data_IF_630772155975
#
_entry.id   IF_630772155975
#
_cell.length_a   1.000
_cell.length_b   1.000
_cell.length_c   1.000
_cell.angle_alpha   90.00
_cell.angle_beta   90.00
_cell.angle_gamma   90.00
#
_symmetry.space_group_name_H-M   'P 1'
#
loop_
_entity.id
_entity.type
_entity.pdbx_description
1 polymer ?
#
# COMPACT_ATOMS: atom_id res chain seq x y z
N UNK A 1 -51.51 -0.56 33.26
CA UNK A 1 -51.08 -0.56 31.45
C UNK A 1 -50.78 -1.73 31.44
N UNK A 2 -51.39 -2.66 30.94
CA UNK A 2 -51.31 -3.65 31.05
C UNK A 2 -50.77 -3.95 29.14
N UNK A 3 -49.52 -4.68 28.88
CA UNK A 3 -48.56 -4.35 27.49
C UNK A 3 -48.81 -5.96 26.58
N UNK A 4 -49.57 -5.19 25.93
CA UNK A 4 -50.29 -6.62 25.07
C UNK A 4 -49.07 -7.37 24.66
N UNK A 5 -49.35 -8.70 24.86
CA UNK A 5 -48.32 -9.68 24.23
C UNK A 5 -48.36 -9.69 22.56
N UNK A 6 -48.59 -9.42 21.99
CA UNK A 6 -48.29 -9.03 20.53
C UNK A 6 -47.34 -8.08 21.02
N UNK A 7 -47.72 -6.88 20.91
CA UNK A 7 -46.38 -5.66 21.24
C UNK A 7 -45.21 -6.51 21.65
N UNK A 8 -45.12 -7.08 22.56
CA UNK A 8 -43.47 -7.98 23.39
C UNK A 8 -43.01 -8.59 22.11
N UNK A 9 -43.92 -9.73 21.34
CA UNK A 9 -43.33 -10.59 20.33
C UNK A 9 -42.82 -9.38 18.90
N UNK A 10 -43.46 -8.83 18.54
CA UNK A 10 -42.92 -7.48 17.63
C UNK A 10 -41.48 -7.17 17.96
N UNK A 11 -41.68 -6.44 19.69
CA UNK A 11 -40.44 -6.48 20.12
C UNK A 11 -39.27 -7.16 19.98
N UNK A 12 -39.54 -8.41 20.19
CA UNK A 12 -38.32 -9.54 19.89
C UNK A 12 -37.97 -9.54 18.55
N UNK A 13 -38.65 -9.39 17.52
CA UNK A 13 -38.69 -9.81 16.32
C UNK A 13 -37.47 -8.53 15.82
N UNK A 14 -37.69 -7.46 16.24
CA UNK A 14 -37.41 -6.09 16.13
C UNK A 14 -35.80 -6.24 16.43
N UNK A 15 -35.67 -6.97 17.50
CA UNK A 15 -34.13 -7.18 18.04
C UNK A 15 -33.59 -8.13 17.51
N UNK A 16 -34.30 -9.26 17.12
CA UNK A 16 -33.44 -10.44 15.95
C UNK A 16 -33.45 -9.58 14.91
N UNK A 17 -34.17 -9.04 14.08
CA UNK A 17 -34.08 -8.88 12.99
C UNK A 17 -32.25 -7.49 12.93
N UNK A 18 -32.70 -6.68 13.97
CA UNK A 18 -31.22 -5.95 14.21
C UNK A 18 -29.97 -6.47 14.42
N UNK A 19 -30.06 -7.29 15.59
CA UNK A 19 -28.69 -8.51 15.85
C UNK A 19 -28.47 -8.81 14.26
N UNK A 20 -29.25 -9.26 13.63
CA UNK A 20 -28.61 -10.06 12.33
C UNK A 20 -28.00 -9.11 11.23
N UNK A 21 -28.81 -7.98 11.55
CA UNK A 21 -28.72 -6.91 10.14
C UNK A 21 -26.94 -6.45 10.76
N UNK A 22 -26.39 -6.44 11.96
CA UNK A 22 -25.41 -5.86 12.35
C UNK A 22 -24.46 -6.98 12.28
N UNK A 23 -24.59 -8.54 12.06
CA UNK A 23 -24.35 -10.16 11.31
C UNK A 23 -23.72 -9.50 9.98
N UNK A 24 -24.51 -9.21 9.35
CA UNK A 24 -24.31 -9.15 7.63
C UNK A 24 -23.38 -7.52 7.37
N UNK A 25 -22.86 -7.00 8.47
CA UNK A 25 -22.56 -5.75 7.85
C UNK A 25 -20.92 -6.07 7.10
N UNK A 26 -21.04 -5.65 5.91
CA UNK A 26 -19.35 -5.59 5.30
C UNK A 26 -18.32 -4.92 5.79
N UNK A 27 -17.40 -6.22 6.30
CA UNK A 27 -16.23 -5.53 6.98
C UNK A 27 -15.21 -4.60 5.76
N UNK A 28 -15.42 -3.82 5.71
CA UNK A 28 -14.36 -2.80 5.02
C UNK A 28 -12.91 -3.19 5.51
N UNK A 29 -12.17 -3.97 5.18
CA UNK A 29 -10.85 -4.46 4.92
C UNK A 29 -10.35 -3.19 4.20
N UNK A 30 -9.35 -2.10 4.82
CA UNK A 30 -8.52 -1.49 3.45
C UNK A 30 -7.18 -2.08 4.04
N UNK A 31 -6.61 -3.00 3.11
CA UNK A 31 -5.22 -3.90 2.96
C UNK A 31 -4.27 -2.08 3.22
N UNK A 32 -3.24 -2.51 4.27
CA UNK A 32 -2.61 -1.41 4.24
C UNK A 32 -1.37 -1.82 3.28
N UNK A 33 -1.07 -1.48 2.03
CA UNK A 33 0.06 -1.43 1.67
C UNK A 33 1.24 -0.68 2.24
N UNK A 34 1.93 -2.03 2.05
CA UNK A 34 3.71 -2.02 2.91
C UNK A 34 4.51 -2.13 1.84
N UNK A 35 4.97 -0.91 1.77
CA UNK A 35 6.19 -0.62 1.22
C UNK A 35 7.56 -0.68 1.76
N UNK A 36 8.61 -1.81 0.73
CA UNK A 36 9.78 -1.75 1.27
C UNK A 36 10.41 -0.87 1.22
N UNK A 37 11.38 -1.14 2.23
CA UNK A 37 12.22 -0.01 2.42
C UNK A 37 13.69 -0.34 1.54
N UNK A 38 14.31 0.75 1.14
CA UNK A 38 15.20 1.20 0.48
C UNK A 38 16.16 0.40 0.14
N UNK A 39 16.82 -0.42 -0.46
CA UNK A 39 18.14 -1.31 -0.72
C UNK A 39 19.31 -0.35 0.23
N UNK A 40 20.73 -0.93 0.45
CA UNK A 40 21.68 -0.51 0.56
C UNK A 40 22.51 0.50 0.04
N UNK A 41 22.46 -0.06 -1.52
CA UNK A 41 22.58 0.88 -2.33
C UNK A 41 21.58 2.28 -2.71
N UNK A 42 20.60 2.19 -2.57
CA UNK A 42 19.59 3.13 -2.70
C UNK A 42 18.98 3.14 -4.19
N UNK A 43 19.71 3.22 -4.87
CA UNK A 43 19.25 3.55 -5.76
C UNK A 43 18.85 1.94 -7.07
N UNK A 44 18.60 0.97 -6.32
CA UNK A 44 18.01 -0.29 -7.11
C UNK A 44 17.93 -1.03 -5.86
N UNK A 45 16.27 -1.12 -5.85
CA UNK A 45 15.58 -2.41 -5.45
C UNK A 45 15.23 -3.76 -6.51
N UNK A 46 15.56 -4.65 -6.40
CA UNK A 46 14.92 -5.78 -7.48
C UNK A 46 14.19 -6.14 -6.65
N UNK A 47 13.51 -6.65 -6.23
CA UNK A 47 12.55 -7.81 -5.67
C UNK A 47 12.31 -8.90 -6.43
N UNK A 48 11.33 -8.26 -7.21
CA UNK A 48 11.07 -9.21 -8.64
C UNK A 48 12.05 -9.85 -9.39
N UNK A 49 13.55 -10.01 -9.18
CA UNK A 49 14.78 -10.35 -9.89
C UNK A 49 14.43 -10.22 -11.53
N UNK A 50 14.39 -8.97 -11.69
CA UNK A 50 14.02 -8.55 -13.20
C UNK A 50 15.47 -7.88 -13.60
N UNK A 51 16.21 -7.62 -13.00
CA UNK A 51 17.45 -6.75 -13.76
C UNK A 51 18.28 -8.02 -13.40
N UNK A 52 19.51 -7.65 -14.56
CA UNK A 52 20.92 -8.37 -14.47
C UNK A 52 21.66 -7.11 -13.69
N UNK A 53 22.66 -7.89 -12.82
CA UNK A 53 24.13 -7.42 -12.15
C UNK A 53 24.36 -6.08 -12.96
N UNK A 54 24.54 -6.40 -14.67
CA UNK A 54 24.92 -5.14 -15.07
C UNK A 54 24.03 -4.03 -15.08
N UNK A 55 22.93 -4.72 -14.95
CA UNK A 55 21.69 -3.76 -15.06
C UNK A 55 21.43 -2.34 -13.62
N UNK A 56 21.77 -3.37 -13.21
CA UNK A 56 21.64 -2.31 -11.37
C UNK A 56 22.93 -1.85 -11.24
N UNK A 57 24.43 -2.42 -12.25
CA UNK A 57 25.33 -1.33 -11.31
C UNK A 57 25.09 -0.53 -12.79
N UNK A 58 24.63 -0.66 -13.49
CA UNK A 58 24.61 0.42 -14.82
C UNK A 58 24.20 1.96 -14.14
N UNK A 59 22.40 1.44 -13.34
CA UNK A 59 22.05 2.40 -12.38
C UNK A 59 22.81 2.89 -11.39
N UNK A 60 23.37 2.33 -10.42
CA UNK A 60 24.02 2.58 -9.49
C UNK A 60 25.22 3.48 -10.19
N UNK A 61 26.34 3.47 -11.29
CA UNK A 61 27.00 4.13 -11.53
C UNK A 61 27.05 5.35 -12.28
N UNK A 62 26.02 5.45 -13.20
CA UNK A 62 25.07 6.94 -13.30
C UNK A 62 24.45 7.85 -12.63
N UNK A 63 23.90 7.19 -11.73
CA UNK A 63 23.89 7.91 -10.23
C UNK A 63 25.38 8.34 -9.31
N UNK A 64 26.02 8.02 -9.56
CA UNK A 64 27.82 8.69 -8.82
C UNK A 64 27.53 9.61 -9.64
N UNK A 65 28.18 9.23 -11.49
CA UNK A 65 28.22 10.36 -12.46
C UNK A 65 27.61 11.98 -11.73
N UNK A 66 26.16 11.56 -11.33
CA UNK A 66 25.16 12.48 -11.80
C UNK A 66 25.74 13.37 -10.07
N UNK A 67 26.06 12.94 -9.06
CA UNK A 67 26.55 13.49 -7.39
C UNK A 67 27.84 14.36 -8.25
N UNK A 68 28.21 13.85 -8.97
CA UNK A 68 29.12 14.99 -9.58
C UNK A 68 29.32 16.30 -10.38
N UNK A 69 27.70 16.33 -10.48
CA UNK A 69 27.10 17.54 -11.40
C UNK A 69 26.68 18.47 -10.39
N UNK A 70 26.21 19.78 -10.86
CA UNK A 70 26.03 20.68 -10.43
C UNK A 70 24.36 20.60 -10.06
N UNK A 71 23.59 19.66 -10.74
CA UNK A 71 22.21 19.74 -10.49
C UNK A 71 22.19 18.22 -9.71
N UNK A 72 23.32 17.47 -9.66
CA UNK A 72 22.86 16.35 -8.77
C UNK A 72 21.07 15.73 -8.84
N UNK A 73 21.09 15.25 -10.36
CA UNK A 73 19.72 14.47 -10.71
C UNK A 73 19.87 13.11 -10.15
N UNK A 74 18.89 12.64 -9.46
CA UNK A 74 18.63 11.35 -8.87
C UNK A 74 17.61 10.50 -9.59
N UNK A 75 18.20 9.15 -10.02
CA UNK A 75 17.10 8.06 -10.39
C UNK A 75 17.02 6.98 -9.58
N UNK A 76 15.98 6.54 -9.31
CA UNK A 76 16.05 5.50 -8.42
C UNK A 76 14.50 4.10 -9.62
N UNK A 77 15.13 3.14 -9.14
CA UNK A 77 14.52 1.96 -9.85
C UNK A 77 14.30 0.95 -9.06
N UNK A 78 12.87 0.55 -8.37
CA UNK A 78 12.57 -0.38 -8.14
C UNK A 78 11.47 -1.70 -8.81
N UNK A 79 12.20 -2.79 -9.24
CA UNK A 79 11.01 -3.74 -9.31
C UNK A 79 10.33 -4.13 -7.57
N UNK A 80 9.06 -4.85 -8.01
CA UNK A 80 8.25 -5.22 -6.90
C UNK A 80 7.56 -6.53 -7.38
N UNK A 81 6.89 -7.63 -7.05
CA UNK A 81 6.32 -8.49 -7.39
C UNK A 81 4.71 -7.99 -7.24
N UNK A 82 4.16 -7.31 -6.48
CA UNK A 82 3.06 -6.62 -6.47
C UNK A 82 2.65 -5.31 -6.10
N UNK A 83 1.78 -4.73 -6.74
CA UNK A 83 1.40 -3.36 -6.13
C UNK A 83 0.23 -3.58 -5.18
N UNK A 84 -0.21 -4.86 -4.47
CA UNK A 84 -1.35 -5.43 -3.96
C UNK A 84 -2.35 -4.74 -3.88
N UNK A 85 -2.73 -4.77 -5.05
CA UNK A 85 -4.31 -3.72 -5.39
C UNK A 85 -4.22 -2.33 -5.80
N UNK A 86 -3.35 -1.97 -5.12
CA UNK A 86 -2.81 -0.21 -5.39
C UNK A 86 -2.80 -0.36 -6.98
N UNK A 87 -2.80 1.04 -6.92
CA UNK A 87 -2.91 1.89 -8.15
C UNK A 87 -1.51 2.06 -8.83
N UNK A 88 -0.96 2.05 -9.44
CA UNK A 88 0.87 2.36 -9.58
C UNK A 88 1.41 3.41 -9.12
N UNK A 89 0.60 4.74 -10.28
CA UNK A 89 0.73 6.19 -9.36
C UNK A 89 0.83 6.49 -8.15
N UNK A 90 -0.15 5.55 -7.28
CA UNK A 90 -0.22 5.42 -5.70
C UNK A 90 0.79 5.23 -5.15
N UNK A 91 1.27 4.11 -5.81
CA UNK A 91 2.14 3.26 -5.39
C UNK A 91 3.71 4.03 -5.35
N UNK A 92 3.78 4.32 -6.56
CA UNK A 92 5.19 4.94 -6.94
C UNK A 92 5.03 6.51 -6.27
N UNK A 93 4.25 7.38 -6.05
CA UNK A 93 4.37 8.81 -5.60
C UNK A 93 4.15 8.37 -3.74
N UNK A 94 3.81 7.50 -3.08
CA UNK A 94 4.15 7.05 -1.70
C UNK A 94 5.23 6.24 -1.14
N UNK A 95 6.12 5.38 -2.43
CA UNK A 95 6.89 4.87 -2.25
C UNK A 95 8.20 6.22 -2.68
N UNK A 96 8.12 7.29 -3.28
CA UNK A 96 9.00 8.15 -3.51
C UNK A 96 8.66 8.41 -2.40
N UNK A 97 7.86 9.22 -1.68
CA UNK A 97 7.84 10.28 -0.38
C UNK A 97 8.58 9.59 0.81
N UNK A 98 8.72 8.06 0.79
CA UNK A 98 9.21 7.24 1.84
C UNK A 98 10.54 7.21 1.55
N UNK A 99 10.84 6.75 0.66
CA UNK A 99 12.49 6.58 0.61
C UNK A 99 13.01 8.08 0.36
N UNK A 100 12.11 9.20 0.61
CA UNK A 100 12.57 10.41 0.19
C UNK A 100 13.59 11.07 -1.10
N UNK A 101 13.04 10.56 -2.40
CA UNK A 101 14.06 10.46 -3.70
C UNK A 101 13.73 11.73 -3.93
N UNK A 102 14.84 12.50 -4.55
CA UNK A 102 15.19 13.91 -4.64
C UNK A 102 14.78 14.85 -3.78
N UNK A 103 15.15 14.73 -2.60
CA UNK A 103 14.58 15.43 -1.03
C UNK A 103 16.58 15.87 -0.60
#
# INVERSE_FOLDING_TARGET
>A
MEIDKKSTKFLYFLVAFSLTFLYFSPLNVRAVTEYPEPSTNFYVFDEASLLSPETEKFIIDTNKQYEDTIEQPQIVVATIDSLDGDAIENYSEELFKQWGIGS
#
